data_IF_527417679401
#
_entry.id   IF_527417679401
#
_cell.length_a   1.000
_cell.length_b   1.000
_cell.length_c   1.000
_cell.angle_alpha   90.00
_cell.angle_beta   90.00
_cell.angle_gamma   90.00
#
_symmetry.space_group_name_H-M   'P 1'
#
loop_
_entity.id
_entity.type
_entity.pdbx_description
1 polymer ?
#
# COMPACT_ATOMS: atom_id res chain seq x y z
N UNK A 1 14.46 -11.32 19.45
CA UNK A 1 14.45 -11.41 18.96
C UNK A 1 14.14 -10.73 18.53
N UNK A 2 14.01 -10.96 17.97
CA UNK A 2 13.69 -10.82 17.03
C UNK A 2 13.40 -9.99 16.63
N UNK A 3 13.49 -9.78 15.63
CA UNK A 3 13.30 -8.95 14.87
C UNK A 3 12.79 -8.47 14.82
N UNK A 4 11.99 -9.22 14.53
CA UNK A 4 11.63 -8.45 14.28
C UNK A 4 11.14 -7.71 14.51
N UNK A 5 10.50 -8.13 14.89
CA UNK A 5 10.26 -7.82 15.48
C UNK A 5 10.04 -7.09 15.78
N UNK A 6 9.59 -7.55 16.12
CA UNK A 6 9.48 -7.04 16.52
C UNK A 6 9.07 -6.30 16.49
N UNK A 7 8.94 -6.39 16.38
CA UNK A 7 8.13 -5.42 16.57
C UNK A 7 8.32 -4.87 16.19
N UNK A 8 8.21 -4.88 16.36
CA UNK A 8 7.60 -3.72 16.24
C UNK A 8 7.05 -3.83 16.22
N UNK A 9 6.89 -3.72 16.10
CA UNK A 9 6.13 -3.91 16.55
C UNK A 9 5.73 -3.76 16.22
N UNK A 10 5.15 -3.68 16.54
CA UNK A 10 4.61 -3.11 16.73
C UNK A 10 3.99 -3.36 17.07
N UNK A 11 4.51 -3.48 16.86
CA UNK A 11 3.88 -2.79 17.22
C UNK A 11 2.74 -2.63 17.00
N UNK A 12 3.60 -2.29 17.41
CA UNK A 12 2.17 -1.97 18.13
C UNK A 12 1.67 -1.68 17.39
N UNK A 13 1.79 -2.04 17.15
CA UNK A 13 0.37 -2.03 17.26
C UNK A 13 -0.49 -2.13 17.98
N UNK A 14 -0.67 -1.95 18.50
CA UNK A 14 -1.31 -2.73 19.47
C UNK A 14 -2.45 -2.22 18.93
N UNK A 15 -3.19 -0.77 19.04
CA UNK A 15 -3.93 -0.67 18.65
C UNK A 15 -4.77 -0.36 17.32
N UNK A 16 -3.86 -0.49 16.69
CA UNK A 16 -3.82 -0.45 15.05
C UNK A 16 -4.07 -1.81 14.65
N UNK A 17 -4.44 -2.66 15.71
CA UNK A 17 -5.53 -4.17 14.88
C UNK A 17 -7.13 -3.43 14.79
N UNK A 18 -7.40 -2.59 16.21
CA UNK A 18 -8.98 -2.30 15.54
C UNK A 18 -8.81 -1.02 14.14
N UNK A 19 -7.74 -0.63 13.79
CA UNK A 19 -8.10 -0.14 12.03
C UNK A 19 -8.42 -1.01 11.19
N UNK A 20 -8.91 -2.11 11.20
CA UNK A 20 -8.93 -2.86 10.19
C UNK A 20 -8.37 -4.02 9.78
N UNK A 21 -7.00 -4.49 11.06
CA UNK A 21 -5.92 -5.33 10.99
C UNK A 21 -4.73 -4.91 9.57
N UNK A 22 -4.58 -3.48 9.46
CA UNK A 22 -3.73 -3.57 8.59
C UNK A 22 -2.66 -2.75 9.35
N UNK A 23 -1.30 -2.20 8.54
CA UNK A 23 -0.17 -1.56 9.52
C UNK A 23 0.08 -0.89 8.61
N UNK A 24 0.81 0.55 8.03
CA UNK A 24 1.34 1.51 7.45
C UNK A 24 2.16 2.33 7.93
N UNK A 25 3.09 2.37 6.91
CA UNK A 25 4.82 3.09 8.01
C UNK A 25 5.09 3.79 5.89
N UNK A 26 5.58 5.05 6.17
CA UNK A 26 5.74 5.51 4.88
C UNK A 26 7.49 6.19 5.30
N UNK A 27 8.04 6.24 4.37
CA UNK A 27 9.39 6.96 4.63
C UNK A 27 9.12 8.14 2.98
N UNK A 28 10.05 8.71 3.02
CA UNK A 28 10.10 10.20 1.86
C UNK A 28 11.13 9.25 0.77
N UNK A 29 11.20 10.02 -0.39
CA UNK A 29 11.62 9.10 -1.89
C UNK A 29 11.75 10.00 -2.34
N UNK A 30 12.72 11.16 -2.67
CA UNK A 30 12.38 12.26 -3.83
C UNK A 30 11.46 12.73 -3.30
N UNK A 31 10.86 13.13 -4.72
CA UNK A 31 9.53 14.14 -4.75
C UNK A 31 8.03 13.35 -3.98
N UNK A 32 8.69 11.88 -3.53
CA UNK A 32 7.25 11.21 -3.27
C UNK A 32 7.67 10.03 -1.69
N UNK A 33 6.68 8.86 -1.87
CA UNK A 33 7.18 8.20 -0.72
C UNK A 33 7.21 6.69 -1.03
N UNK A 34 7.67 6.41 -0.10
CA UNK A 34 7.85 4.35 0.45
C UNK A 34 6.88 4.21 1.25
N UNK A 35 5.95 3.41 1.07
CA UNK A 35 4.70 3.26 1.53
C UNK A 35 4.58 1.63 1.47
N UNK A 36 4.90 1.32 2.95
CA UNK A 36 4.96 -0.58 3.24
C UNK A 36 3.56 -0.50 4.25
N UNK A 37 3.39 -1.51 3.47
CA UNK A 37 1.90 -1.93 4.25
C UNK A 37 1.57 -3.71 4.58
N UNK A 38 0.93 -3.24 5.68
CA UNK A 38 0.96 -5.38 5.99
C UNK A 38 -0.22 -5.40 6.38
N UNK A 39 -0.87 -6.67 6.58
CA UNK A 39 -1.68 -7.16 6.87
C UNK A 39 -2.84 -7.62 6.01
N UNK A 40 -4.26 -7.31 5.80
CA UNK A 40 -5.12 -7.67 5.35
C UNK A 40 -5.96 -6.58 4.80
N UNK A 41 -6.31 -6.91 3.06
CA UNK A 41 -6.70 -5.39 2.88
C UNK A 41 -8.14 -6.13 2.14
N UNK A 42 -8.84 -5.74 2.88
CA UNK A 42 -10.85 -6.26 2.56
C UNK A 42 -11.29 -4.88 2.82
N UNK A 43 -12.34 -5.04 2.72
CA UNK A 43 -13.56 -3.72 3.13
C UNK A 43 -13.19 -3.48 4.32
N UNK A 44 -12.99 -4.48 5.72
CA UNK A 44 -12.82 -3.54 6.91
C UNK A 44 -11.69 -2.63 6.96
N UNK A 45 -10.73 -2.63 6.19
CA UNK A 45 -9.63 -1.76 6.45
C UNK A 45 -9.32 -1.10 5.13
N UNK A 46 -10.13 -1.13 4.52
CA UNK A 46 -10.38 -0.16 2.97
C UNK A 46 -10.07 1.51 3.41
N UNK A 47 -11.03 1.52 4.33
CA UNK A 47 -11.22 3.23 4.71
C UNK A 47 -9.89 3.73 5.29
N UNK A 48 -9.06 2.64 6.35
CA UNK A 48 -7.85 3.08 6.60
C UNK A 48 -6.82 3.51 5.48
N UNK A 49 -6.81 2.06 4.46
CA UNK A 49 -5.74 1.91 3.33
C UNK A 49 -6.60 3.47 2.59
N UNK A 50 -7.53 3.34 2.34
CA UNK A 50 -7.74 5.06 1.32
C UNK A 50 -6.67 5.81 2.22
N UNK A 51 -7.37 6.09 3.30
CA UNK A 51 -6.90 7.45 3.78
C UNK A 51 -5.37 7.54 3.73
N UNK A 52 -4.77 6.68 4.45
CA UNK A 52 -2.85 6.66 4.61
C UNK A 52 -2.47 6.92 2.92
N UNK A 53 -3.72 6.15 1.88
CA UNK A 53 -2.68 6.21 0.39
C UNK A 53 -2.78 7.87 -0.15
N UNK A 54 -4.44 8.70 0.28
CA UNK A 54 -4.49 9.67 0.17
C UNK A 54 -4.03 10.99 0.71
N UNK A 55 -3.33 10.87 1.89
CA UNK A 55 -2.18 11.77 2.77
C UNK A 55 -0.86 11.29 2.31
N UNK A 56 -0.26 10.10 1.63
CA UNK A 56 0.44 9.98 0.84
C UNK A 56 1.12 10.91 0.06
N UNK A 57 -0.35 10.53 -0.95
CA UNK A 57 -0.16 11.37 -2.27
C UNK A 57 0.08 12.69 -2.05
N UNK A 58 -0.82 13.40 -1.35
CA UNK A 58 -1.08 14.85 -0.87
C UNK A 58 0.39 15.23 -0.59
N UNK A 59 1.52 14.59 0.14
CA UNK A 59 2.51 15.02 0.40
C UNK A 59 3.56 14.89 -0.60
N UNK A 60 2.98 14.33 -2.05
CA UNK A 60 4.06 14.29 -2.62
C UNK A 60 4.13 15.56 -3.38
N UNK A 61 5.38 16.00 -3.97
CA UNK A 61 5.69 17.03 -5.18
C UNK A 61 5.02 16.80 -5.98
N UNK A 62 4.87 17.59 -7.21
CA UNK A 62 4.30 17.46 -8.78
C UNK A 62 5.34 16.74 -9.39
N UNK A 63 4.93 15.70 -9.91
CA UNK A 63 5.46 14.57 -10.98
C UNK A 63 6.31 13.15 -9.77
N UNK A 64 6.09 13.71 -8.21
CA UNK A 64 6.12 12.38 -7.61
C UNK A 64 4.87 11.47 -7.50
N UNK A 65 5.08 10.59 -6.63
CA UNK A 65 4.61 8.93 -6.30
C UNK A 65 4.67 8.61 -4.97
N UNK A 66 3.93 7.24 -5.25
CA UNK A 66 3.78 6.28 -3.90
C UNK A 66 4.45 4.92 -4.70
N UNK A 67 5.65 4.59 -4.08
CA UNK A 67 5.88 3.28 -4.32
C UNK A 67 5.74 2.18 -3.31
N UNK A 68 4.77 1.37 -3.60
CA UNK A 68 4.35 0.48 -2.51
C UNK A 68 4.93 -0.56 -2.07
N UNK A 69 5.32 -1.03 -1.21
CA UNK A 69 5.56 -2.48 -0.39
C UNK A 69 4.20 -2.98 0.34
N UNK A 70 4.09 -4.51 -0.52
CA UNK A 70 3.21 -5.26 -0.27
C UNK A 70 3.54 -6.56 0.07
N UNK A 71 4.96 -6.38 0.85
CA UNK A 71 5.43 -7.98 1.43
C UNK A 71 4.64 -8.53 2.45
N UNK A 72 4.20 -7.43 3.29
CA UNK A 72 3.51 -7.90 4.90
C UNK A 72 2.39 -8.12 4.18
N UNK A 73 1.53 -7.71 3.28
CA UNK A 73 0.19 -8.25 3.03
C UNK A 73 -0.23 -9.81 3.18
N UNK A 74 -1.09 -10.06 4.11
CA UNK A 74 -1.14 -11.42 4.27
C UNK A 74 -3.07 -11.70 3.48
N UNK A 75 -3.29 -10.80 3.29
CA UNK A 75 -4.63 -11.19 2.59
C UNK A 75 -5.11 -9.91 2.05
N UNK A 76 -5.73 -10.14 0.66
CA UNK A 76 -5.89 -9.34 -0.04
C UNK A 76 -7.60 -9.82 -1.04
N UNK A 77 -8.74 -8.78 -1.13
CA UNK A 77 -9.24 -9.55 -1.89
C UNK A 77 -9.96 -8.09 -2.71
N UNK A 78 -10.78 -8.23 -3.45
CA UNK A 78 -11.32 -7.53 -4.41
C UNK A 78 -11.40 -6.18 -4.03
N UNK A 79 -11.80 -5.81 -2.81
CA UNK A 79 -11.94 -4.78 -2.07
C UNK A 79 -10.42 -3.91 -2.11
N UNK A 80 -9.80 -4.85 -1.50
CA UNK A 80 -8.70 -4.68 -1.09
C UNK A 80 -7.81 -3.67 -2.52
N UNK A 81 -8.39 -4.63 -3.32
CA UNK A 81 -7.24 -4.08 -4.59
C UNK A 81 -8.16 -3.21 -4.94
N UNK A 82 -9.31 -2.98 -5.57
CA UNK A 82 -9.81 -1.48 -6.13
C UNK A 82 -9.45 -0.70 -5.49
N UNK A 83 -9.21 -0.42 -3.51
CA UNK A 83 -8.95 0.69 -3.06
C UNK A 83 -7.41 1.18 -3.69
N UNK A 84 -6.76 -0.09 -4.09
CA UNK A 84 -5.14 0.31 -4.53
C UNK A 84 -5.28 1.01 -6.05
N UNK A 85 -6.37 0.90 -6.74
CA UNK A 85 -6.74 0.78 -8.33
C UNK A 85 -7.08 2.28 -8.27
N UNK A 86 -8.31 2.63 -7.17
CA UNK A 86 -8.39 3.85 -7.39
C UNK A 86 -7.64 5.05 -6.59
N UNK A 87 -7.00 4.69 -6.25
CA UNK A 87 -5.30 5.22 -5.48
C UNK A 87 -4.61 5.68 -6.61
N UNK A 88 -4.36 5.02 -7.48
CA UNK A 88 -3.59 4.67 -8.94
C UNK A 88 -4.56 5.74 -9.75
N UNK A 89 -5.60 5.57 -9.87
CA UNK A 89 -6.34 6.44 -11.13
C UNK A 89 -5.93 8.21 -10.37
N UNK A 90 -6.00 8.38 -8.56
CA UNK A 90 -6.45 9.68 -8.46
C UNK A 90 -4.85 10.15 -8.52
N UNK A 91 -4.22 9.51 -8.50
CA UNK A 91 -2.62 9.83 -8.75
C UNK A 91 -2.53 10.43 -9.79
N UNK A 92 -3.03 9.85 -11.05
CA UNK A 92 -2.74 10.04 -12.78
C UNK A 92 -3.33 11.09 -12.95
N UNK A 93 -4.01 11.41 -12.42
CA UNK A 93 -5.18 12.69 -12.54
C UNK A 93 -4.04 13.88 -12.02
N UNK A 94 -3.71 13.43 -10.98
CA UNK A 94 -2.86 15.16 -10.48
C UNK A 94 -1.17 14.92 -10.64
N UNK A 95 -1.01 13.86 -11.73
CA UNK A 95 0.23 13.67 -12.37
C UNK A 95 0.80 13.39 -11.26
N UNK A 96 0.49 12.53 -10.48
CA UNK A 96 1.44 11.41 -9.86
C UNK A 96 1.37 10.09 -10.15
N UNK A 97 1.80 9.09 -9.44
CA UNK A 97 2.03 7.44 -9.78
C UNK A 97 1.99 7.14 -8.95
N UNK A 98 1.43 5.88 -8.68
CA UNK A 98 1.66 4.11 -7.40
C UNK A 98 1.74 3.36 -8.20
N UNK A 99 2.89 2.81 -8.26
CA UNK A 99 3.52 1.49 -8.51
C UNK A 99 3.78 0.82 -7.54
N UNK A 100 3.68 -0.48 -7.69
CA UNK A 100 3.90 -1.79 -6.50
C UNK A 100 5.36 -2.07 -7.04
N UNK A 101 6.49 -1.84 -5.99
CA UNK A 101 7.81 -2.60 -5.75
C UNK A 101 7.94 -4.26 -5.46
N UNK A 102 7.12 -4.13 -4.54
CA UNK A 102 7.36 -5.75 -3.92
C UNK A 102 5.58 -6.18 -3.45
N UNK A 103 5.42 -7.30 -3.44
CA UNK A 103 4.04 -7.69 -3.24
C UNK A 103 4.45 -9.54 -2.46
N UNK A 104 3.58 -9.72 -1.76
CA UNK A 104 3.44 -10.92 -1.19
C UNK A 104 2.89 -11.58 -2.04
N UNK A 105 2.94 -13.24 -2.21
CA UNK A 105 2.59 -14.16 -3.11
C UNK A 105 1.05 -13.91 -3.24
N UNK A 106 0.31 -13.94 -2.35
CA UNK A 106 -0.99 -13.63 -2.19
C UNK A 106 -1.68 -13.04 -3.38
N UNK A 107 -0.76 -11.55 -3.23
CA UNK A 107 -0.92 -10.43 -3.62
C UNK A 107 -0.64 -10.22 -4.84
N UNK A 108 0.48 -10.67 -5.62
CA UNK A 108 0.84 -11.10 -6.90
C UNK A 108 0.12 -12.27 -7.70
N UNK A 109 -0.16 -12.94 -6.94
CA UNK A 109 -1.49 -13.96 -7.67
C UNK A 109 -2.77 -12.97 -7.84
N UNK A 110 -3.67 -12.36 -6.97
CA UNK A 110 -4.47 -11.55 -7.32
C UNK A 110 -4.11 -10.29 -8.76
N UNK A 111 -3.22 -9.89 -8.48
CA UNK A 111 -2.76 -9.23 -9.51
C UNK A 111 -2.34 -10.00 -10.96
N UNK A 112 -2.27 -11.19 -10.82
CA UNK A 112 -2.07 -11.97 -11.89
C UNK A 112 -3.29 -12.04 -12.90
N UNK A 113 -4.34 -12.87 -11.86
CA UNK A 113 -5.60 -13.30 -12.42
C UNK A 113 -6.25 -12.02 -12.97
N UNK A 114 -6.53 -11.06 -11.82
CA UNK A 114 -7.22 -9.98 -12.38
C UNK A 114 -6.54 -9.68 -13.52
N UNK A 115 -5.24 -9.15 -13.93
CA UNK A 115 -4.74 -8.60 -14.91
C UNK A 115 -4.28 -7.42 -14.72
N UNK A 116 -4.15 -6.98 -13.54
CA UNK A 116 -4.13 -5.57 -13.04
C UNK A 116 -2.02 -5.13 -12.77
N UNK A 117 -1.45 -6.55 -12.60
CA UNK A 117 -0.16 -6.63 -12.37
C UNK A 117 0.50 -5.35 -13.30
N UNK A 118 -0.09 -5.19 -14.77
CA UNK A 118 0.75 -4.23 -15.55
C UNK A 118 0.90 -2.72 -14.95
N UNK A 119 -0.51 -2.45 -14.49
CA UNK A 119 -1.26 -1.25 -14.15
C UNK A 119 -0.24 -0.43 -12.47
N UNK A 120 0.56 -1.31 -12.09
CA UNK A 120 1.46 -0.90 -11.26
C UNK A 120 2.47 -1.39 -11.13
N UNK A 121 2.92 -1.57 -12.64
CA UNK A 121 4.88 -2.34 -13.05
C UNK A 121 5.30 -0.47 -12.67
N UNK A 122 6.65 -0.71 -12.45
CA UNK A 122 7.56 0.31 -12.39
C UNK A 122 8.47 0.30 -13.91
N UNK A 123 8.18 1.03 -14.57
CA UNK A 123 7.88 1.13 -16.13
C UNK A 123 9.28 2.19 -16.15
N UNK A 124 9.61 2.45 -15.61
CA UNK A 124 11.40 3.61 -15.61
C UNK A 124 12.12 2.96 -16.23
#
# INVERSE_FOLDING_TARGET
MTPFPEAPGPASVPDGADDGGIAVSRRSNGGGAVVSIGGELDMVSAPKLRGALAEALEDCEDGGGLVLDLTGVTFCDSTGLNTLLRARRRALSDHRFVVIRAASPQVTHLLEITGAAHLFADTT
#
